data_IF_123504648240
#
_entry.id   IF_123504648240
#
_cell.length_a   1.000
_cell.length_b   1.000
_cell.length_c   1.000
_cell.angle_alpha   90.00
_cell.angle_beta   90.00
_cell.angle_gamma   90.00
#
_symmetry.space_group_name_H-M   'P 1'
#
loop_
_entity.id
_entity.type
_entity.pdbx_description
1 polymer ?
#
# COMPACT_ATOMS: atom_id res chain seq x y z
N UNK A 1 20.58 9.06 -8.08
CA UNK A 1 19.80 8.55 -7.86
C UNK A 1 18.44 9.31 -7.07
N UNK A 2 17.32 8.91 -8.22
CA UNK A 2 16.15 9.97 -7.62
C UNK A 2 15.49 9.94 -6.33
N UNK A 3 14.45 10.69 -5.77
CA UNK A 3 13.46 10.30 -4.98
C UNK A 3 13.08 9.51 -5.32
N UNK A 4 12.13 9.07 -5.95
CA UNK A 4 11.30 8.08 -6.37
C UNK A 4 12.58 6.60 -6.46
N UNK A 5 13.69 6.44 -6.55
CA UNK A 5 14.16 5.22 -6.18
C UNK A 5 14.88 4.92 -4.65
N UNK A 6 15.00 6.44 -4.43
CA UNK A 6 15.18 6.32 -2.72
C UNK A 6 14.14 5.40 -2.23
N UNK A 7 12.67 6.11 -2.55
CA UNK A 7 11.46 5.81 -1.44
C UNK A 7 11.29 4.27 -2.51
N UNK A 8 11.57 3.92 -3.09
CA UNK A 8 11.26 2.42 -3.58
C UNK A 8 12.55 1.68 -2.88
N UNK A 9 13.75 1.96 -2.97
CA UNK A 9 14.62 0.90 -2.16
C UNK A 9 14.18 0.76 -0.49
N UNK A 10 13.86 2.15 0.26
CA UNK A 10 13.33 2.11 1.58
C UNK A 10 11.90 1.17 1.49
N UNK A 11 11.17 1.42 1.04
CA UNK A 11 9.82 0.56 0.87
C UNK A 11 9.98 -1.17 0.66
N UNK A 12 11.24 -1.45 -0.43
CA UNK A 12 11.75 -2.80 -0.21
C UNK A 12 12.46 -2.90 0.79
N UNK A 13 13.24 -2.18 1.50
CA UNK A 13 13.64 -3.00 2.78
C UNK A 13 12.77 -2.95 4.11
N UNK A 14 11.59 -2.04 4.16
CA UNK A 14 10.74 -2.27 5.10
C UNK A 14 9.71 -2.98 4.70
N UNK A 15 9.70 -3.79 3.16
CA UNK A 15 8.56 -4.98 3.45
C UNK A 15 9.06 -6.04 3.68
N UNK A 16 10.52 -6.29 3.36
CA UNK A 16 11.19 -7.53 4.24
C UNK A 16 11.22 -7.49 5.08
N UNK A 17 11.39 -6.41 6.05
CA UNK A 17 11.63 -6.38 7.23
C UNK A 17 10.22 -7.14 8.40
N UNK A 18 9.49 -6.58 7.77
CA UNK A 18 7.92 -6.86 8.06
C UNK A 18 7.50 -8.20 7.60
N UNK A 19 7.93 -9.06 6.25
CA UNK A 19 8.17 -10.13 6.22
C UNK A 19 8.57 -10.63 7.94
N UNK A 20 9.45 -10.50 8.33
CA UNK A 20 10.24 -11.34 9.15
C UNK A 20 9.53 -11.24 10.26
N UNK A 21 8.66 -10.04 10.47
CA UNK A 21 7.95 -10.37 11.74
C UNK A 21 7.14 -11.74 11.68
N UNK A 22 7.13 -12.15 13.04
CA UNK A 22 6.25 -13.38 13.50
C UNK A 22 4.86 -13.04 13.94
N UNK A 23 4.81 -11.80 14.73
CA UNK A 23 3.64 -11.41 15.59
C UNK A 23 2.83 -10.84 13.97
N UNK A 24 1.56 -12.19 13.75
CA UNK A 24 1.36 -10.99 12.47
C UNK A 24 0.55 -9.66 12.46
N UNK A 25 0.14 -9.35 13.63
CA UNK A 25 -0.66 -8.22 14.06
C UNK A 25 0.45 -7.26 13.85
N UNK A 26 1.52 -7.13 14.32
CA UNK A 26 2.73 -6.41 13.88
C UNK A 26 3.20 -6.15 12.36
N UNK A 27 3.38 -7.43 12.02
CA UNK A 27 3.45 -7.52 10.68
C UNK A 27 2.99 -6.57 9.84
N UNK A 28 1.43 -6.69 9.87
CA UNK A 28 0.10 -6.31 9.48
C UNK A 28 0.74 -4.11 9.81
N UNK A 29 0.81 -3.93 10.76
CA UNK A 29 1.08 -2.76 11.40
C UNK A 29 2.50 -2.24 10.42
N UNK A 30 3.51 -3.09 10.72
CA UNK A 30 4.94 -2.45 9.76
C UNK A 30 4.66 -2.72 8.19
N UNK A 31 3.43 -3.61 7.44
CA UNK A 31 3.02 -3.35 6.14
C UNK A 31 2.46 -1.98 6.17
N UNK A 32 1.67 -1.59 6.47
CA UNK A 32 1.05 -0.42 6.98
C UNK A 32 2.25 0.85 6.53
N UNK A 33 3.10 0.60 7.62
CA UNK A 33 4.18 1.32 7.62
C UNK A 33 4.75 1.70 6.34
N UNK A 34 5.26 0.69 5.75
CA UNK A 34 5.70 0.44 4.08
C UNK A 34 4.92 1.17 3.30
N UNK A 35 3.77 0.84 3.59
CA UNK A 35 2.44 1.43 2.46
C UNK A 35 2.76 2.85 2.44
N UNK A 36 2.42 3.22 3.75
CA UNK A 36 2.73 4.87 3.74
C UNK A 36 3.79 5.76 3.19
N UNK A 37 4.73 4.80 3.45
CA UNK A 37 6.00 5.53 2.54
C UNK A 37 5.80 5.58 1.45
N UNK A 38 5.42 4.61 0.55
CA UNK A 38 5.39 5.12 -0.77
C UNK A 38 4.07 5.66 -1.13
N UNK A 39 3.07 5.81 -0.91
CA UNK A 39 1.82 6.44 -1.54
C UNK A 39 1.31 7.62 -0.72
N UNK A 40 1.93 8.07 0.34
CA UNK A 40 1.20 9.03 0.73
C UNK A 40 2.35 10.92 0.50
N UNK A 41 1.57 11.07 0.04
CA UNK A 41 1.86 12.83 -0.08
C UNK A 41 1.93 13.40 0.70
N UNK A 42 2.29 14.79 1.34
CA UNK A 42 1.81 15.60 2.14
C UNK A 42 0.46 15.86 2.56
N UNK A 43 -0.59 14.98 2.02
CA UNK A 43 -1.94 15.80 2.25
C UNK A 43 -2.52 15.12 3.44
N UNK A 44 -3.56 16.38 4.00
CA UNK A 44 -4.28 16.13 5.33
C UNK A 44 -5.53 14.49 5.19
N UNK A 45 -5.39 14.01 3.85
CA UNK A 45 -5.99 13.22 3.44
C UNK A 45 -6.43 11.98 4.42
N UNK A 46 -7.35 11.03 5.21
CA UNK A 46 -6.97 9.73 5.79
C UNK A 46 -5.95 9.20 5.29
N UNK A 47 -5.45 8.08 5.81
CA UNK A 47 -4.46 7.20 5.57
C UNK A 47 -5.16 5.88 4.35
N UNK A 48 -6.02 5.56 5.30
CA UNK A 48 -6.94 4.67 4.59
C UNK A 48 -7.49 4.95 3.09
N UNK A 49 -7.77 6.11 2.98
CA UNK A 49 -8.51 6.72 1.56
C UNK A 49 -7.45 6.23 0.44
N UNK A 50 -6.44 7.36 0.96
CA UNK A 50 -5.23 7.45 0.09
C UNK A 50 -4.75 5.99 -0.34
N UNK A 51 -4.56 5.52 0.34
CA UNK A 51 -3.82 3.84 0.32
C UNK A 51 -5.13 2.83 -0.82
N UNK A 52 -6.08 3.21 -0.35
CA UNK A 52 -7.16 2.81 -1.41
C UNK A 52 -7.45 3.09 -2.66
N UNK A 53 -7.09 4.19 -3.08
CA UNK A 53 -6.95 5.14 -4.04
C UNK A 53 -6.26 4.85 -5.14
N UNK A 54 -4.95 4.83 -4.28
CA UNK A 54 -3.34 4.71 -5.20
C UNK A 54 -3.10 3.18 -5.64
N UNK A 55 -3.60 2.11 -4.32
CA UNK A 55 -3.03 0.33 -4.71
C UNK A 55 -3.94 0.29 -5.44
N UNK A 56 -5.27 0.45 -5.47
CA UNK A 56 -6.41 -0.06 -6.51
C UNK A 56 -5.98 0.27 -7.39
N UNK A 57 -5.81 1.60 -7.99
CA UNK A 57 -5.47 1.70 -9.39
C UNK A 57 -4.08 1.52 -10.21
N UNK A 58 -2.48 1.61 -9.39
CA UNK A 58 -2.02 1.10 -9.44
C UNK A 58 -1.78 -0.33 -10.27
N UNK A 59 -2.23 -1.70 -8.84
CA UNK A 59 -2.13 -2.82 -9.00
C UNK A 59 -2.87 -3.33 -10.31
N UNK A 60 -4.66 -2.69 -10.57
CA UNK A 60 -5.19 -3.98 -11.58
C UNK A 60 -6.43 -2.22 -12.26
N UNK A 61 -6.49 -2.95 -13.26
CA UNK A 61 -7.59 -2.45 -14.28
C UNK A 61 -8.70 -3.26 -13.82
N UNK A 62 -9.24 -4.56 -13.09
CA UNK A 62 -10.46 -4.64 -13.26
C UNK A 62 -10.85 -4.21 -12.15
N UNK A 63 -12.71 -4.33 -12.04
CA UNK A 63 -13.24 -3.38 -10.99
C UNK A 63 -13.55 -4.27 -10.34
N UNK A 64 -13.67 -5.58 -10.31
CA UNK A 64 -13.89 -6.78 -8.75
C UNK A 64 -12.94 -6.63 -8.46
N UNK A 65 -11.79 -6.69 -8.78
CA UNK A 65 -10.44 -6.86 -8.25
C UNK A 65 -9.83 -5.62 -7.47
N UNK A 66 -10.51 -4.26 -8.19
CA UNK A 66 -10.53 -3.63 -7.09
C UNK A 66 -11.38 -3.37 -6.12
N UNK A 67 -12.45 -3.85 -6.06
CA UNK A 67 -13.54 -3.88 -5.17
C UNK A 67 -12.67 -5.41 -3.95
N UNK A 68 -12.30 -5.79 -4.47
CA UNK A 68 -11.67 -7.13 -3.55
C UNK A 68 -10.77 -6.01 -3.01
N UNK A 69 -10.09 -5.43 -3.78
CA UNK A 69 -8.15 -4.87 -2.84
C UNK A 69 -9.07 -3.94 -2.05
N UNK A 70 -10.19 -3.54 -1.92
CA UNK A 70 -10.58 -1.98 -1.17
C UNK A 70 -11.25 -3.17 0.27
N UNK A 71 -11.59 -3.63 0.07
CA UNK A 71 -12.29 -4.31 0.76
C UNK A 71 -10.94 -4.95 1.90
N UNK A 72 -9.79 -5.88 1.17
CA UNK A 72 -9.23 -6.51 2.04
C UNK A 72 -8.22 -5.23 3.06
N UNK A 73 -8.09 -4.36 1.93
CA UNK A 73 -7.34 -3.23 2.89
C UNK A 73 -8.10 -2.34 4.21
N UNK A 74 -9.46 -2.47 4.24
CA UNK A 74 -10.00 -2.08 5.28
C UNK A 74 -10.08 -2.86 6.37
N UNK A 75 -9.83 -4.03 5.95
CA UNK A 75 -9.77 -4.92 7.28
C UNK A 75 -8.58 -4.90 7.89
N UNK A 76 -7.50 -5.32 6.58
CA UNK A 76 -6.34 -5.46 7.32
C UNK A 76 -5.99 -3.76 8.10
N UNK A 77 -6.47 -2.45 7.72
CA UNK A 77 -6.59 -0.71 8.37
C UNK A 77 -7.48 -1.63 9.52
N UNK A 78 -8.14 -2.42 9.95
CA UNK A 78 -8.85 -2.90 11.31
C UNK A 78 -8.13 -3.26 12.35
N UNK A 79 -7.45 -4.34 11.51
CA UNK A 79 -6.38 -4.75 12.30
C UNK A 79 -5.23 -4.23 12.85
N UNK A 80 -4.62 -3.63 12.16
CA UNK A 80 -3.45 -2.65 12.56
C UNK A 80 -4.23 -1.19 13.74
N UNK A 81 -5.27 -1.00 12.84
CA UNK A 81 -6.20 0.26 14.05
C UNK A 81 -6.40 -0.13 15.64
N UNK A 82 -6.63 -1.74 15.87
CA UNK A 82 -6.90 -2.32 17.31
C UNK A 82 -5.86 -2.46 17.59
N UNK A 83 -4.68 -2.90 17.11
CA UNK A 83 -3.35 -3.22 17.76
C UNK A 83 -2.81 -1.76 18.38
N UNK A 84 -2.76 -0.79 17.29
CA UNK A 84 -1.92 0.13 17.14
C UNK A 84 -2.77 1.19 18.59
N UNK A 85 -3.81 1.12 18.33
CA UNK A 85 -5.07 2.40 19.46
C UNK A 85 -5.60 1.44 20.85
N UNK A 86 -5.39 0.17 20.76
CA UNK A 86 -5.99 -0.58 22.00
C UNK A 86 -5.02 -1.78 21.95
N UNK A 87 -3.87 -2.33 21.84
CA UNK A 87 -2.95 -3.13 21.67
C UNK A 87 -3.73 -4.66 22.22
N UNK A 88 -5.02 -4.57 21.06
CA UNK A 88 -5.73 -5.52 21.04
C UNK A 88 -5.16 -6.34 19.63
N UNK A 89 -4.85 -7.61 19.52
CA UNK A 89 -4.62 -8.17 18.83
C UNK A 89 -6.27 -9.10 18.31
N UNK A 90 -6.03 -9.19 17.11
CA UNK A 90 -7.01 -9.58 16.36
C UNK A 90 -6.63 -11.29 15.73
N UNK A 91 -7.41 -11.94 15.33
CA UNK A 91 -7.33 -13.70 14.49
C UNK A 91 -7.26 -12.37 13.29
N UNK A 92 -5.85 -13.16 12.43
CA UNK A 92 -5.61 -12.80 10.95
C UNK A 92 -6.21 -14.28 9.91
N UNK A 93 -6.97 -14.06 9.31
CA UNK A 93 -6.70 -14.96 7.82
C UNK A 93 -5.70 -14.92 7.07
N UNK A 94 -4.76 -15.82 7.06
CA UNK A 94 -3.65 -16.33 6.45
C UNK A 94 -4.08 -16.32 5.11
N UNK A 95 -4.93 -16.50 4.42
CA UNK A 95 -5.27 -16.05 3.26
C UNK A 95 -5.12 -14.74 2.56
N UNK A 96 -6.21 -13.91 3.44
CA UNK A 96 -5.90 -12.88 3.53
C UNK A 96 -4.98 -12.08 3.50
N UNK A 97 -3.82 -12.36 4.32
CA UNK A 97 -2.64 -11.57 4.85
C UNK A 97 -1.66 -12.28 3.74
N UNK A 98 -1.57 -12.88 3.49
CA UNK A 98 -0.73 -13.79 1.83
C UNK A 98 -1.24 -12.59 0.51
N UNK A 99 -2.10 -12.09 0.65
CA UNK A 99 -3.14 -11.65 -0.58
C UNK A 99 -2.78 -9.99 -0.60
N UNK A 100 -3.02 -9.50 0.93
CA UNK A 100 -2.55 -8.57 1.08
C UNK A 100 -0.93 -8.31 0.57
N UNK A 101 0.36 -9.00 1.06
CA UNK A 101 1.27 -8.96 0.65
C UNK A 101 1.73 -9.06 -0.69
N UNK A 102 0.86 -9.84 -1.35
CA UNK A 102 0.98 -10.09 -2.86
C UNK A 102 0.94 -8.79 -3.73
N UNK A 103 -0.05 -8.10 -2.99
CA UNK A 103 -0.43 -6.87 -3.97
C UNK A 103 0.37 -5.95 -3.18
N UNK A 104 0.85 -5.54 -2.57
CA UNK A 104 2.07 -4.86 -2.03
C UNK A 104 3.42 -4.94 -2.78
N UNK A 105 3.81 -6.15 -2.91
CA UNK A 105 4.92 -6.64 -4.15
C UNK A 105 4.49 -6.02 -5.37
N UNK A 106 2.94 -6.30 -5.62
CA UNK A 106 2.93 -6.30 -6.78
C UNK A 106 3.13 -4.51 -7.21
N UNK A 107 2.77 -3.72 -5.81
CA UNK A 107 2.70 -2.34 -6.22
C UNK A 107 4.32 -2.08 -6.66
N UNK A 108 5.19 -2.36 -5.63
CA UNK A 108 6.53 -2.27 -5.80
C UNK A 108 6.95 -2.52 -6.98
N UNK A 109 6.47 -3.50 -7.66
CA UNK A 109 7.02 -4.27 -8.88
C UNK A 109 6.59 -3.39 -10.27
N UNK A 110 5.23 -2.31 -10.33
CA UNK A 110 5.01 -1.11 -10.53
C UNK A 110 5.73 -0.16 -10.42
N UNK A 111 5.96 0.52 -9.59
CA UNK A 111 6.81 1.59 -9.13
C UNK A 111 8.39 0.93 -9.41
N UNK A 112 8.72 0.26 -9.72
CA UNK A 112 10.38 -0.23 -10.52
C UNK A 112 10.06 0.03 -11.36
N UNK A 113 8.85 -0.48 -12.37
CA UNK A 113 9.01 -0.13 -13.66
C UNK A 113 8.95 1.09 -14.21
N UNK A 114 7.99 1.84 -13.21
CA UNK A 114 8.01 3.47 -13.59
C UNK A 114 8.91 4.10 -13.10
N UNK A 115 10.26 3.97 -12.47
CA UNK A 115 11.72 4.27 -11.85
C UNK A 115 12.01 4.23 -13.08
N UNK A 116 12.17 3.08 -13.72
CA UNK A 116 13.01 2.72 -15.14
C UNK A 116 12.86 3.72 -16.32
N UNK A 117 11.51 4.09 -16.03
CA UNK A 117 10.82 4.78 -17.20
C UNK A 117 11.16 6.54 -16.78
N UNK A 118 11.71 6.68 -16.16
CA UNK A 118 12.32 8.14 -15.39
C UNK A 118 11.21 8.88 -15.01
N UNK A 119 10.03 8.29 -14.43
CA UNK A 119 8.79 9.34 -14.12
C UNK A 119 8.92 9.47 -12.24
N UNK A 120 8.39 10.44 -11.83
CA UNK A 120 8.68 11.10 -10.54
C UNK A 120 7.35 10.46 -10.05
N UNK A 121 7.80 10.27 -8.30
CA UNK A 121 7.04 10.03 -7.61
C UNK A 121 5.19 10.71 -7.75
N UNK A 122 5.77 12.13 -7.40
CA UNK A 122 4.78 13.24 -7.58
C UNK A 122 3.92 13.04 -9.27
N UNK A 123 4.45 12.74 -10.00
CA UNK A 123 4.77 12.85 -11.46
C UNK A 123 3.15 11.94 -11.32
N UNK A 124 3.53 10.47 -11.07
CA UNK A 124 2.70 9.57 -10.90
C UNK A 124 1.18 9.47 -9.94
N UNK A 125 1.65 10.06 -9.18
CA UNK A 125 0.68 10.16 -8.00
C UNK A 125 -0.64 11.61 -8.77
N UNK A 126 -0.14 12.29 -9.25
CA UNK A 126 -0.52 12.98 -10.05
C UNK A 126 -1.27 12.60 -11.17
N UNK A 127 -1.19 11.60 -12.14
CA UNK A 127 -1.92 11.15 -12.80
C UNK A 127 -2.76 9.78 -12.78
N UNK A 128 -2.40 9.48 -11.39
CA UNK A 128 -3.55 8.78 -10.42
C UNK A 128 -4.74 9.95 -10.28
N UNK A 129 -4.19 10.73 -9.74
CA UNK A 129 -5.52 11.53 -9.50
C UNK A 129 -6.15 12.62 -10.54
N UNK A 130 -5.69 12.31 -11.42
CA UNK A 130 -6.29 12.89 -13.22
C UNK A 130 -7.13 12.16 -13.44
N UNK A 131 -6.52 10.39 -13.52
CA UNK A 131 -7.50 8.92 -14.16
C UNK A 131 -8.91 9.59 -13.12
N UNK A 132 -8.28 9.27 -11.91
CA UNK A 132 -9.19 9.07 -10.95
C UNK A 132 -10.85 9.71 -11.24
N UNK A 133 -10.31 11.34 -11.37
CA UNK A 133 -11.16 12.06 -11.62
C UNK A 133 -11.81 11.87 -13.25
N UNK A 134 -11.12 11.82 -13.70
CA UNK A 134 -12.04 11.30 -14.98
C UNK A 134 -12.59 10.38 -15.28
N UNK A 135 -12.45 9.34 -14.21
CA UNK A 135 -13.74 8.43 -13.51
C UNK A 135 -15.01 8.70 -13.46
N UNK A 136 -15.21 9.70 -12.87
CA UNK A 136 -16.41 10.44 -12.14
C UNK A 136 -16.92 11.13 -13.63
#
# INVERSE_FOLDING_TARGET
MTELDLTIVNSITLFAKALYQNNLNQRVVELFTQLESLVLSDSNEPILNSLTKYISKLVTKNIEERKFIISLLKEMYGIRSSYVHHAKQREINIQNLGKFQYYIHNLITVLIELSISHITKDTILKEIDDAILAAY
#
